data_IF_747843956476
#
_entry.id   IF_747843956476
#
_cell.length_a   1.000
_cell.length_b   1.000
_cell.length_c   1.000
_cell.angle_alpha   90.00
_cell.angle_beta   90.00
_cell.angle_gamma   90.00
#
_symmetry.space_group_name_H-M   'P 1'
#
loop_
_entity.id
_entity.type
_entity.pdbx_description
1 polymer ?
#
# COMPACT_ATOMS: atom_id res chain seq x y z
N UNK A 1 11.22 15.77 7.66
CA UNK A 1 10.26 15.40 7.62
C UNK A 1 10.31 13.90 8.16
N UNK A 2 9.27 13.46 8.58
CA UNK A 2 9.18 12.18 9.32
C UNK A 2 9.01 10.86 8.34
N UNK A 3 9.73 9.99 8.31
CA UNK A 3 9.94 8.69 6.97
C UNK A 3 9.24 7.50 7.73
N UNK A 4 8.39 7.23 6.76
CA UNK A 4 7.26 6.13 7.70
C UNK A 4 7.52 4.80 6.58
N UNK A 5 7.41 3.73 6.54
CA UNK A 5 7.34 2.60 5.85
C UNK A 5 6.23 1.92 6.18
N UNK A 6 5.45 1.89 5.57
CA UNK A 6 3.91 1.63 5.09
C UNK A 6 3.88 0.06 4.55
N UNK A 7 3.44 -1.10 6.23
CA UNK A 7 2.78 -2.51 5.53
C UNK A 7 1.25 -2.02 5.17
N UNK A 8 1.39 -3.62 3.99
CA UNK A 8 0.30 -3.69 3.01
C UNK A 8 -1.12 -3.66 3.81
N UNK A 9 -0.97 -4.12 5.20
CA UNK A 9 -1.97 -3.95 5.80
C UNK A 9 -3.09 -2.84 6.04
N UNK A 10 -2.51 -1.42 5.99
CA UNK A 10 -2.18 -0.26 6.27
C UNK A 10 -2.77 -0.04 4.83
N UNK A 11 -2.16 0.02 4.01
CA UNK A 11 -2.73 0.13 2.85
C UNK A 11 -3.66 0.19 2.43
N UNK A 12 -3.94 -1.47 1.92
CA UNK A 12 -5.44 -2.30 2.46
C UNK A 12 -6.45 -1.83 2.71
N UNK A 13 -6.22 -1.08 4.16
CA UNK A 13 -7.03 -0.75 5.10
C UNK A 13 -7.32 1.17 4.50
N UNK A 14 -6.51 1.62 4.02
CA UNK A 14 -6.29 2.79 3.40
C UNK A 14 -7.09 3.01 2.55
N UNK A 15 -7.24 2.13 1.47
CA UNK A 15 -7.56 2.54 0.12
C UNK A 15 -9.19 1.56 0.18
N UNK A 16 -9.23 0.39 1.22
CA UNK A 16 -10.80 -0.18 0.97
C UNK A 16 -11.50 1.04 1.74
N UNK A 17 -12.75 1.84 1.43
CA UNK A 17 -13.59 2.41 1.80
C UNK A 17 -14.30 1.68 3.53
N UNK A 18 -14.45 0.41 2.90
CA UNK A 18 -15.53 -0.46 3.60
C UNK A 18 -15.05 -1.03 4.80
N UNK A 19 -13.23 -1.04 4.80
CA UNK A 19 -12.59 -1.48 5.81
C UNK A 19 -12.84 -1.03 7.33
N UNK A 20 -13.10 -1.78 8.49
CA UNK A 20 -13.44 -1.42 9.52
C UNK A 20 -12.16 0.35 10.15
N UNK A 21 -11.07 -0.61 9.52
CA UNK A 21 -9.80 0.46 9.71
C UNK A 21 -9.75 1.55 8.84
N UNK A 22 -10.40 1.84 7.95
CA UNK A 22 -10.13 2.60 7.09
C UNK A 22 -9.84 3.97 7.49
N UNK A 23 -10.17 4.62 8.66
CA UNK A 23 -10.41 6.32 9.05
C UNK A 23 -8.72 5.82 9.40
N UNK A 24 -8.64 5.47 10.24
CA UNK A 24 -7.25 5.45 10.93
C UNK A 24 -5.81 5.09 9.49
N UNK A 25 -6.06 4.47 9.09
CA UNK A 25 -4.94 4.21 7.79
C UNK A 25 -5.01 5.29 6.92
N UNK A 26 -5.83 5.41 6.59
CA UNK A 26 -6.26 6.71 5.38
C UNK A 26 -5.67 7.98 5.80
N UNK A 27 -6.10 8.47 7.10
CA UNK A 27 -5.31 9.52 7.64
C UNK A 27 -3.87 9.80 7.54
N UNK A 28 -3.07 8.61 7.69
CA UNK A 28 -1.70 8.14 7.53
C UNK A 28 -1.03 8.32 5.70
N UNK A 29 -1.93 7.66 5.16
CA UNK A 29 -2.31 7.91 3.78
C UNK A 29 -2.34 9.10 2.92
N UNK A 30 -3.29 10.19 3.64
CA UNK A 30 -3.38 11.36 3.43
C UNK A 30 -2.29 12.25 3.24
N UNK A 31 -1.31 12.20 4.77
CA UNK A 31 -0.39 12.73 5.38
C UNK A 31 0.60 12.47 4.15
N UNK A 32 1.00 11.49 3.64
CA UNK A 32 2.13 11.34 2.18
C UNK A 32 1.57 11.80 1.26
N UNK A 33 -0.19 11.82 0.89
CA UNK A 33 -0.04 12.90 -0.22
C UNK A 33 -0.47 14.70 -0.29
N UNK A 34 -0.13 14.83 0.80
CA UNK A 34 -0.01 16.11 1.20
C UNK A 34 1.69 16.57 1.78
N UNK A 35 2.16 15.70 0.93
CA UNK A 35 4.04 16.06 1.71
C UNK A 35 3.80 16.70 3.80
N UNK A 36 3.10 16.10 4.13
CA UNK A 36 3.74 16.10 5.80
C UNK A 36 4.42 14.96 5.90
N UNK A 37 4.66 13.84 5.29
CA UNK A 37 5.42 13.17 6.00
C UNK A 37 6.12 12.11 4.74
N UNK A 38 7.29 11.32 4.27
CA UNK A 38 7.49 10.74 3.94
C UNK A 38 7.04 9.32 3.39
N UNK A 39 6.72 8.65 2.45
CA UNK A 39 6.20 7.25 3.00
C UNK A 39 7.08 6.86 1.81
N UNK A 40 7.03 5.67 2.74
CA UNK A 40 7.91 4.26 1.73
C UNK A 40 7.00 2.94 1.29
N UNK A 41 7.17 2.44 0.61
CA UNK A 41 6.90 1.11 0.61
C UNK A 41 7.88 0.10 0.06
N UNK A 42 8.35 -1.40 0.49
CA UNK A 42 8.82 -2.10 -0.63
C UNK A 42 8.72 -2.51 -1.68
N UNK A 43 9.17 -3.55 -2.41
CA UNK A 43 8.27 -3.68 -4.14
C UNK A 43 7.58 -4.73 -3.96
N UNK A 44 7.68 -6.05 -2.84
CA UNK A 44 6.84 -6.80 -2.87
C UNK A 44 5.57 -6.34 -1.27
N UNK A 45 5.41 -5.33 -1.19
CA UNK A 45 4.15 -4.03 -0.94
C UNK A 45 2.94 -4.29 -2.01
N UNK A 46 3.47 -4.02 -3.48
CA UNK A 46 3.00 -4.17 -5.00
C UNK A 46 2.11 -5.44 -5.01
N UNK A 47 3.00 -6.23 -5.07
CA UNK A 47 2.49 -7.55 -5.34
C UNK A 47 1.43 -8.33 -4.41
N UNK A 48 1.39 -8.07 -3.41
CA UNK A 48 0.24 -8.28 -2.04
C UNK A 48 -0.66 -7.31 -2.22
N UNK A 49 -0.32 -6.08 -2.65
CA UNK A 49 -1.78 -5.19 -2.72
C UNK A 49 -2.38 -5.05 -3.49
N UNK A 50 -1.56 -5.82 -4.65
CA UNK A 50 -2.82 -6.03 -5.75
C UNK A 50 -3.60 -7.46 -5.85
N UNK A 51 -2.92 -8.40 -5.20
CA UNK A 51 -3.94 -9.71 -5.27
C UNK A 51 -4.86 -9.53 -4.30
N UNK A 52 -4.66 -8.55 -2.71
CA UNK A 52 -5.60 -8.43 -2.08
C UNK A 52 -6.29 -7.36 -2.21
N UNK A 53 -6.61 -6.76 -2.91
CA UNK A 53 -7.75 -6.15 -3.36
C UNK A 53 -8.52 -6.64 -4.75
N UNK A 54 -7.57 -7.26 -5.65
CA UNK A 54 -8.18 -7.90 -6.71
C UNK A 54 -8.91 -8.90 -6.40
N UNK A 55 -8.65 -9.75 -5.15
CA UNK A 55 -9.41 -11.01 -4.42
C UNK A 55 -10.65 -10.48 -3.66
N UNK A 56 -10.40 -8.88 -3.27
CA UNK A 56 -12.10 -9.31 -2.48
C UNK A 56 -13.06 -8.17 -2.83
N UNK A 57 -13.80 -9.65 -2.10
CA UNK A 57 -15.00 -9.77 -2.25
C UNK A 57 -16.10 -8.46 -2.33
N UNK A 58 -15.81 -7.80 -3.22
CA UNK A 58 -16.90 -6.40 -3.25
C UNK A 58 -17.76 -6.69 -4.12
N UNK A 59 -18.82 -6.13 -4.69
CA UNK A 59 -19.68 -5.86 -5.50
C UNK A 59 -19.76 -4.54 -5.91
N UNK A 60 -19.79 -4.14 -7.66
CA UNK A 60 -19.02 -4.81 -8.21
C UNK A 60 -17.68 -5.62 -7.51
N UNK A 61 -17.02 -6.34 -8.44
CA UNK A 61 -15.54 -6.57 -7.91
C UNK A 61 -14.64 -5.72 -8.88
N UNK A 62 -13.69 -5.84 -7.94
CA UNK A 62 -12.30 -5.25 -9.09
C UNK A 62 -11.71 -5.50 -10.09
N UNK A 63 -11.59 -4.99 -11.28
CA UNK A 63 -11.33 -5.43 -12.54
C UNK A 63 -9.55 -5.66 -11.98
N UNK A 64 -8.75 -6.46 -12.45
CA UNK A 64 -7.31 -6.42 -12.24
C UNK A 64 -6.63 -4.64 -12.69
N UNK A 65 -7.48 -4.40 -14.07
CA UNK A 65 -7.04 -3.12 -14.39
C UNK A 65 -7.51 -2.15 -13.41
N UNK A 66 -8.85 -2.03 -13.01
CA UNK A 66 -9.34 -0.79 -12.19
C UNK A 66 -8.11 -0.83 -10.40
N UNK A 67 -7.90 -2.45 -10.17
CA UNK A 67 -6.99 -2.32 -9.17
C UNK A 67 -5.82 -1.79 -9.57
N UNK A 68 -5.08 -1.84 -10.54
CA UNK A 68 -3.71 -1.49 -10.74
C UNK A 68 -3.51 0.27 -10.89
N UNK A 69 -4.97 0.74 -11.41
CA UNK A 69 -5.33 1.87 -11.34
C UNK A 69 -5.07 2.63 -10.10
N UNK A 70 -5.59 2.17 -8.66
CA UNK A 70 -6.48 2.14 -7.70
C UNK A 70 -4.71 2.22 -7.01
N UNK A 71 -3.69 1.36 -6.93
CA UNK A 71 -2.76 1.12 -6.51
C UNK A 71 -1.70 2.62 -7.01
N UNK A 72 -1.46 2.73 -8.49
CA UNK A 72 -1.16 3.90 -9.06
C UNK A 72 -1.45 4.99 -8.18
N UNK A 73 -2.67 5.21 -8.64
CA UNK A 73 -3.16 6.26 -8.23
C UNK A 73 -2.91 6.42 -6.67
N UNK A 74 -2.80 6.05 -5.35
CA UNK A 74 -2.60 6.16 -3.80
C UNK A 74 -1.66 6.16 -3.67
N UNK A 75 -0.33 5.68 -4.66
CA UNK A 75 1.33 4.73 -3.93
C UNK A 75 2.07 6.37 -4.67
N UNK A 76 1.22 7.03 -5.80
CA UNK A 76 2.18 7.84 -6.69
C UNK A 76 3.41 8.45 -6.11
N UNK A 77 3.17 9.36 -4.79
CA UNK A 77 3.67 10.05 -3.91
C UNK A 77 4.78 9.38 -2.97
N UNK A 78 4.50 7.58 -2.92
CA UNK A 78 5.68 6.92 -1.91
C UNK A 78 6.70 6.54 -2.83
N UNK A 79 8.11 6.46 -2.50
CA UNK A 79 9.44 5.80 -2.44
C UNK A 79 9.24 4.13 -2.16
N UNK A 80 9.65 3.63 -3.40
CA UNK A 80 9.82 2.24 -3.06
C UNK A 80 11.03 1.98 -3.13
N UNK A 81 11.14 1.02 -2.43
CA UNK A 81 12.76 0.38 -1.57
C UNK A 81 12.89 -0.85 -2.25
N UNK A 82 13.60 -0.83 -3.34
CA UNK A 82 14.06 -2.57 -3.67
C UNK A 82 14.50 -3.95 -2.65
N UNK A 83 13.98 -4.77 -2.58
CA UNK A 83 14.88 -6.19 -1.90
C UNK A 83 15.30 -6.65 -2.64
N UNK A 84 16.55 -6.89 -2.44
CA UNK A 84 17.73 -8.02 -2.72
C UNK A 84 17.05 -9.68 -2.39
N UNK A 85 17.98 -10.13 -3.17
CA UNK A 85 18.15 -11.60 -2.24
C UNK A 85 18.64 -11.73 -0.91
N UNK A 86 19.91 -10.94 -0.88
CA UNK A 86 20.53 -10.95 0.48
C UNK A 86 19.60 -10.28 1.64
N UNK A 87 18.61 -9.21 1.00
CA UNK A 87 18.00 -8.86 2.43
C UNK A 87 17.17 -9.67 2.76
N UNK A 88 16.26 -10.62 1.73
CA UNK A 88 15.55 -11.30 2.21
C UNK A 88 15.99 -12.32 3.52
N UNK A 89 17.40 -13.05 2.96
CA UNK A 89 18.27 -14.06 3.90
C UNK A 89 18.37 -13.16 5.02
N UNK A 90 19.12 -12.18 5.24
CA UNK A 90 18.88 -11.12 6.54
C UNK A 90 17.66 -11.04 7.56
N UNK A 91 16.55 -11.15 6.72
CA UNK A 91 15.61 -10.91 7.40
C UNK A 91 14.92 -12.52 8.30
N UNK A 92 15.80 -13.29 7.87
CA UNK A 92 15.08 -14.86 8.53
C UNK A 92 16.49 -15.07 9.41
N UNK A 93 17.69 -14.64 9.56
CA UNK A 93 18.59 -15.00 10.18
C UNK A 93 18.12 -14.12 11.86
#
# INVERSE_FOLDING_TARGET
MVKILFDTSVLVAAILVKHPHHFPCWSWLEKVKTSEIEGFIITHTLAELFSVISSFPSQPRFSPQITQRLIQENLKEFQIISLTEDDYYQAIE
#
